data_IF_888242933793
#
_entry.id   IF_888242933793
#
_cell.length_a   1.000
_cell.length_b   1.000
_cell.length_c   1.000
_cell.angle_alpha   90.00
_cell.angle_beta   90.00
_cell.angle_gamma   90.00
#
_symmetry.space_group_name_H-M   'P 1'
#
loop_
_entity.id
_entity.type
_entity.pdbx_description
1 polymer ?
#
# COMPACT_ATOMS: atom_id res chain seq x y z
N UNK A 1 -28.99 -31.80 11.46
CA UNK A 1 -28.68 -31.70 12.82
C UNK A 1 -29.50 -30.04 13.10
N UNK A 2 -29.97 -29.87 14.07
CA UNK A 2 -30.36 -28.64 14.42
C UNK A 2 -29.40 -27.54 14.62
N UNK A 3 -29.54 -26.18 13.76
CA UNK A 3 -28.60 -24.98 13.90
C UNK A 3 -28.50 -24.86 15.91
N UNK A 4 -27.99 -24.68 16.07
CA UNK A 4 -27.54 -24.36 17.30
C UNK A 4 -27.45 -22.76 17.35
N UNK A 5 -28.88 -22.27 17.88
CA UNK A 5 -29.73 -21.03 18.21
C UNK A 5 -28.04 -20.10 18.74
N UNK A 6 -27.27 -19.57 17.64
CA UNK A 6 -26.45 -18.25 18.33
C UNK A 6 -27.38 -17.22 19.27
N UNK A 7 -27.24 -17.58 20.99
CA UNK A 7 -28.02 -16.58 21.67
C UNK A 7 -27.43 -15.30 21.25
N UNK A 8 -27.42 -14.94 20.04
CA UNK A 8 -27.07 -13.24 19.80
C UNK A 8 -29.08 -12.69 19.34
N UNK A 9 -28.90 -11.64 19.63
CA UNK A 9 -29.92 -10.82 19.58
C UNK A 9 -30.20 -10.98 17.69
N UNK A 10 -31.58 -10.45 17.27
CA UNK A 10 -32.10 -10.63 16.02
C UNK A 10 -33.00 -9.14 16.00
N UNK A 11 -33.06 -8.80 14.64
CA UNK A 11 -33.96 -8.12 14.26
C UNK A 11 -35.64 -8.63 14.59
N UNK A 12 -36.01 -9.35 15.04
CA UNK A 12 -36.98 -10.02 15.21
C UNK A 12 -37.24 -9.92 16.91
N UNK A 13 -35.75 -9.49 17.98
CA UNK A 13 -36.14 -9.35 19.04
C UNK A 13 -36.56 -8.28 19.17
N UNK A 14 -35.95 -7.47 18.50
CA UNK A 14 -36.09 -6.16 18.31
C UNK A 14 -37.69 -5.47 18.32
N UNK A 15 -37.97 -6.15 16.97
CA UNK A 15 -39.31 -6.25 16.26
C UNK A 15 -40.69 -6.38 17.46
N UNK A 16 -40.29 -7.64 18.27
CA UNK A 16 -41.30 -7.96 19.67
C UNK A 16 -41.34 -6.69 20.44
N UNK A 17 -39.91 -6.48 21.00
CA UNK A 17 -39.73 -5.38 21.98
C UNK A 17 -40.30 -4.19 21.21
N UNK A 18 -40.87 -3.85 20.41
CA UNK A 18 -41.10 -2.37 20.34
C UNK A 18 -42.62 -2.64 19.75
N UNK A 19 -43.45 -3.80 19.22
CA UNK A 19 -44.78 -4.16 18.92
C UNK A 19 -44.70 -3.86 17.19
N UNK A 20 -43.49 -3.90 16.44
CA UNK A 20 -43.59 -3.59 14.95
C UNK A 20 -43.42 -4.74 14.04
N UNK A 21 -43.02 -4.62 13.02
CA UNK A 21 -42.78 -5.85 11.88
C UNK A 21 -41.36 -5.66 12.19
N UNK A 22 -40.67 -7.17 11.48
CA UNK A 22 -38.82 -7.15 11.52
C UNK A 22 -38.88 -6.05 10.04
N UNK A 23 -39.93 -5.76 9.05
CA UNK A 23 -39.42 -5.01 8.33
C UNK A 23 -39.50 -3.46 8.42
N UNK A 24 -40.26 -3.44 9.36
CA UNK A 24 -40.32 -1.91 9.87
C UNK A 24 -38.72 -1.30 10.74
N UNK A 25 -38.14 -2.39 11.58
CA UNK A 25 -37.24 -1.91 11.87
C UNK A 25 -36.31 -2.21 11.44
N UNK A 26 -35.59 -2.90 10.29
CA UNK A 26 -35.13 -2.58 9.13
C UNK A 26 -35.04 -1.81 8.06
N UNK A 27 -36.54 -1.02 8.17
CA UNK A 27 -36.67 -0.21 7.59
C UNK A 27 -35.72 1.08 8.37
N UNK A 28 -35.73 1.27 9.67
CA UNK A 28 -35.66 2.12 10.54
C UNK A 28 -34.64 2.45 10.61
N UNK A 29 -33.57 1.24 10.49
CA UNK A 29 -32.29 1.22 10.39
C UNK A 29 -31.52 1.48 8.99
N UNK A 30 -32.23 1.48 8.05
CA UNK A 30 -31.63 2.04 6.76
C UNK A 30 -32.17 2.67 6.13
N UNK A 31 -33.32 3.07 5.95
CA UNK A 31 -33.96 4.61 5.87
C UNK A 31 -34.83 5.49 6.70
N UNK A 32 -33.90 5.81 7.92
CA UNK A 32 -34.33 6.62 8.98
C UNK A 32 -35.23 7.62 8.89
N UNK A 33 -35.62 8.03 7.90
CA UNK A 33 -35.96 9.52 7.19
C UNK A 33 -37.54 8.62 6.73
N UNK A 34 -37.42 7.76 6.36
CA UNK A 34 -39.25 7.28 6.12
C UNK A 34 -39.56 6.99 7.70
N UNK A 35 -39.27 6.44 8.73
CA UNK A 35 -40.08 5.93 10.30
C UNK A 35 -40.04 7.28 10.93
N UNK A 36 -41.28 7.59 11.67
CA UNK A 36 -41.53 8.51 12.53
C UNK A 36 -40.48 8.57 13.42
N UNK A 37 -40.43 10.09 14.22
CA UNK A 37 -39.19 10.50 15.07
C UNK A 37 -39.35 9.22 16.27
N UNK A 38 -40.69 9.78 16.83
CA UNK A 38 -40.91 8.77 17.90
C UNK A 38 -41.15 7.80 17.73
N UNK A 39 -41.21 6.44 16.59
CA UNK A 39 -40.62 5.29 16.42
C UNK A 39 -39.41 4.76 16.51
N UNK A 40 -38.86 5.45 15.75
CA UNK A 40 -37.35 5.40 15.67
C UNK A 40 -36.70 5.76 17.27
N UNK A 41 -36.80 6.57 18.11
CA UNK A 41 -36.33 6.49 19.63
C UNK A 41 -36.66 5.63 20.37
N UNK A 42 -37.86 4.80 20.13
CA UNK A 42 -37.93 3.65 20.35
C UNK A 42 -37.85 2.02 20.13
N UNK A 43 -37.26 2.29 18.59
CA UNK A 43 -36.46 1.26 18.17
C UNK A 43 -35.07 1.13 18.52
N UNK A 44 -34.16 2.69 18.78
CA UNK A 44 -32.96 2.71 19.29
C UNK A 44 -32.94 2.37 20.65
N UNK A 45 -33.86 2.95 21.20
CA UNK A 45 -33.96 2.03 23.17
C UNK A 45 -33.55 0.64 23.09
N UNK A 46 -34.79 -0.20 22.26
CA UNK A 46 -34.71 -1.25 22.01
C UNK A 46 -33.48 -2.13 22.03
N UNK A 47 -32.61 -1.36 20.75
CA UNK A 47 -31.34 -1.71 20.63
C UNK A 47 -30.21 -1.80 21.54
N UNK A 48 -30.42 -0.38 22.56
CA UNK A 48 -29.40 -0.40 23.56
C UNK A 48 -29.78 -1.43 24.42
N UNK A 49 -30.93 -1.76 24.83
CA UNK A 49 -31.72 -2.33 25.97
C UNK A 49 -31.03 -4.13 25.93
N UNK A 50 -31.73 -4.23 24.22
CA UNK A 50 -31.03 -5.89 24.35
C UNK A 50 -29.57 -5.73 23.76
N UNK A 51 -28.91 -4.90 23.97
CA UNK A 51 -27.41 -5.32 23.26
C UNK A 51 -27.53 -5.81 21.59
N UNK A 52 -28.60 -5.28 20.70
CA UNK A 52 -28.73 -5.68 19.32
C UNK A 52 -27.15 -5.31 18.63
N UNK A 53 -26.71 -6.09 17.87
CA UNK A 53 -25.23 -5.30 16.97
C UNK A 53 -25.81 -6.04 15.57
N UNK A 54 -25.99 -4.93 14.92
CA UNK A 54 -26.44 -5.24 13.32
C UNK A 54 -25.61 -6.25 12.68
N UNK A 55 -26.01 -7.03 11.83
CA UNK A 55 -25.04 -8.14 11.32
C UNK A 55 -25.75 -7.72 9.83
N UNK A 56 -24.16 -7.03 8.82
CA UNK A 56 -24.08 -6.54 8.13
C UNK A 56 -23.66 -7.64 7.19
N UNK A 57 -23.42 -8.82 7.42
CA UNK A 57 -23.49 -9.83 6.17
C UNK A 57 -25.15 -10.18 5.90
N UNK A 58 -25.86 -10.13 6.52
CA UNK A 58 -27.72 -10.35 6.44
C UNK A 58 -27.83 -8.74 5.80
N UNK A 59 -27.63 -7.80 6.40
CA UNK A 59 -28.02 -6.45 5.46
C UNK A 59 -27.44 -7.00 4.00
N UNK A 60 -26.09 -6.95 3.85
CA UNK A 60 -25.04 -7.58 2.69
C UNK A 60 -26.44 -8.05 1.74
N UNK A 61 -26.73 -9.50 2.23
CA UNK A 61 -27.60 -10.31 1.25
C UNK A 61 -28.47 -9.62 0.71
N UNK A 62 -29.44 -8.71 1.32
CA UNK A 62 -30.78 -7.92 1.59
C UNK A 62 -30.90 -7.03 0.79
N UNK A 63 -29.50 -6.40 0.86
CA UNK A 63 -29.64 -4.84 -0.37
C UNK A 63 -28.62 -5.94 -1.55
N UNK A 64 -27.77 -6.94 -1.71
CA UNK A 64 -27.04 -6.80 -2.82
C UNK A 64 -25.60 -6.46 -2.49
N UNK A 65 -25.30 -5.31 -1.49
CA UNK A 65 -24.24 -4.61 -1.49
C UNK A 65 -23.40 -4.55 0.26
N UNK A 66 -22.35 -5.38 0.14
CA UNK A 66 -21.22 -5.25 1.25
C UNK A 66 -21.26 -4.02 1.84
N UNK A 67 -20.85 -3.25 1.48
CA UNK A 67 -20.05 -1.69 1.69
C UNK A 67 -18.97 -1.95 2.26
N UNK A 68 -18.00 -2.98 1.45
CA UNK A 68 -16.63 -3.24 2.03
C UNK A 68 -15.86 -3.69 0.66
N UNK A 69 -14.24 -3.13 0.98
CA UNK A 69 -13.65 -3.27 0.17
C UNK A 69 -12.24 -3.51 0.34
N UNK A 70 -11.45 -4.92 0.14
CA UNK A 70 -10.32 -5.34 0.44
C UNK A 70 -9.35 -4.96 0.41
N UNK A 71 -8.63 -4.36 1.13
CA UNK A 71 -7.49 -3.85 0.72
C UNK A 71 -6.05 -4.66 1.13
N UNK A 72 -5.28 -5.16 0.28
CA UNK A 72 -4.08 -6.28 0.31
C UNK A 72 -2.87 -5.08 0.48
N UNK A 73 -2.04 -5.62 1.76
CA UNK A 73 -0.96 -4.97 1.75
C UNK A 73 0.29 -5.97 1.68
N UNK A 74 1.86 -5.76 1.59
CA UNK A 74 2.17 -6.64 1.85
C UNK A 74 3.22 -6.50 3.26
N UNK A 75 3.21 -5.54 3.70
CA UNK A 75 3.54 -5.49 5.09
C UNK A 75 2.96 -4.53 5.79
N UNK A 76 2.88 -4.90 7.27
CA UNK A 76 1.89 -4.26 8.59
C UNK A 76 3.41 -3.26 9.04
N UNK A 77 4.22 -3.98 9.51
CA UNK A 77 5.52 -2.99 9.61
C UNK A 77 6.02 -1.79 9.26
N UNK A 78 6.07 -1.87 7.54
CA UNK A 78 6.25 -0.78 6.67
C UNK A 78 5.85 0.37 6.43
N UNK A 79 6.36 1.19 6.72
CA UNK A 79 5.40 2.94 7.08
C UNK A 79 5.15 2.89 5.60
N UNK A 80 5.78 2.82 4.85
CA UNK A 80 5.39 3.19 3.29
C UNK A 80 3.78 3.16 3.21
N UNK A 81 3.10 1.76 3.86
CA UNK A 81 1.90 1.42 3.15
C UNK A 81 1.13 1.89 5.01
N UNK A 82 1.20 2.79 5.45
CA UNK A 82 0.38 3.52 6.60
C UNK A 82 -0.30 4.63 5.95
N UNK A 83 0.33 5.38 5.08
CA UNK A 83 0.09 7.01 4.31
C UNK A 83 -0.93 6.56 3.59
N UNK A 84 -0.57 5.69 2.46
CA UNK A 84 -1.79 4.77 1.35
C UNK A 84 -2.76 4.66 1.83
N UNK A 85 -2.30 3.62 3.02
CA UNK A 85 -4.30 2.87 3.94
C UNK A 85 -4.60 4.33 4.26
N UNK A 86 -4.12 5.43 4.89
CA UNK A 86 -5.16 6.11 5.49
C UNK A 86 -5.67 7.04 4.43
N UNK A 87 -5.14 7.70 2.97
CA UNK A 87 -6.13 7.84 2.37
C UNK A 87 -7.18 7.70 1.58
N UNK A 88 -7.12 6.12 1.52
CA UNK A 88 -7.94 4.92 1.04
C UNK A 88 -8.84 4.89 2.52
N UNK A 89 -8.82 4.70 3.45
CA UNK A 89 -9.53 4.70 4.63
C UNK A 89 -10.33 6.02 4.61
N UNK A 90 -10.03 7.24 4.88
CA UNK A 90 -10.54 8.51 5.02
C UNK A 90 -11.76 8.71 3.52
N UNK A 91 -10.97 8.27 2.26
CA UNK A 91 -11.69 8.56 1.91
C UNK A 91 -13.06 8.01 1.02
N UNK A 92 -12.44 6.80 1.19
CA UNK A 92 -13.72 5.07 1.24
C UNK A 92 -15.02 5.69 2.76
N UNK A 93 -14.43 5.60 3.64
CA UNK A 93 -15.09 5.86 5.17
C UNK A 93 -15.91 7.03 4.96
N UNK A 94 -15.55 8.07 4.56
CA UNK A 94 -16.44 8.98 4.35
C UNK A 94 -17.49 8.65 2.71
N UNK A 95 -17.60 7.93 2.38
CA UNK A 95 -18.56 7.31 1.39
C UNK A 95 -19.90 6.10 2.26
N UNK A 96 -18.95 6.21 3.46
CA UNK A 96 -19.71 4.88 3.92
C UNK A 96 -19.03 3.25 3.72
N UNK A 97 -17.51 2.83 2.83
CA UNK A 97 -17.61 2.11 2.58
C UNK A 97 -16.17 1.64 3.86
N UNK A 98 -16.36 0.18 4.08
CA UNK A 98 -15.42 -0.90 5.10
C UNK A 98 -14.27 -1.11 4.47
N UNK A 99 -12.97 -0.97 5.10
CA UNK A 99 -11.73 -1.09 4.42
C UNK A 99 -11.40 -2.13 5.29
N UNK A 100 -11.27 -3.72 4.94
CA UNK A 100 -10.90 -4.83 5.16
C UNK A 100 -9.63 -4.84 4.41
N UNK A 101 -8.70 -5.34 5.53
CA UNK A 101 -6.77 -5.27 5.04
C UNK A 101 -6.24 -6.81 5.45
N UNK A 102 -6.13 -6.96 4.34
CA UNK A 102 -5.32 -8.30 4.36
C UNK A 102 -3.87 -8.37 4.24
N UNK A 103 -2.89 -8.83 4.79
CA UNK A 103 -1.47 -9.08 4.55
C UNK A 103 -0.78 -9.79 3.88
N UNK A 104 0.00 -10.03 2.92
CA UNK A 104 0.15 -10.79 1.73
C UNK A 104 1.87 -11.40 2.38
N UNK A 105 2.52 -10.70 3.09
CA UNK A 105 3.92 -11.05 3.26
C UNK A 105 4.46 -11.08 2.36
N UNK A 106 4.50 -10.15 1.05
CA UNK A 106 4.96 -10.40 -0.21
C UNK A 106 4.43 -11.54 -1.17
N UNK A 107 4.04 -12.51 -0.19
CA UNK A 107 3.55 -13.37 -1.07
C UNK A 107 2.44 -13.68 -2.51
N UNK A 108 3.22 -13.94 -3.83
CA UNK A 108 1.67 -14.12 -4.84
C UNK A 108 0.86 -15.11 -4.45
N UNK A 109 1.35 -16.05 -3.59
CA UNK A 109 0.57 -16.82 -3.60
C UNK A 109 -0.41 -16.48 -1.64
N UNK A 110 0.06 -16.00 -1.04
CA UNK A 110 -0.58 -15.45 0.03
C UNK A 110 -1.77 -14.52 -0.46
N UNK A 111 -1.57 -14.22 -1.79
CA UNK A 111 -2.15 -12.91 -2.67
C UNK A 111 -3.55 -13.10 -2.72
N UNK A 112 -3.34 -14.36 -3.95
CA UNK A 112 -4.20 -15.21 -4.45
C UNK A 112 -4.86 -15.62 -3.63
N UNK A 113 -5.02 -16.34 -2.37
CA UNK A 113 -5.58 -16.81 -1.72
C UNK A 113 -6.60 -15.76 -0.59
N UNK A 114 -5.99 -14.82 -0.42
CA UNK A 114 -6.91 -13.78 0.42
C UNK A 114 -7.70 -13.19 -0.58
N UNK A 115 -7.13 -13.20 -2.21
CA UNK A 115 -8.42 -12.83 -2.66
C UNK A 115 -9.49 -13.73 -2.99
N UNK A 116 -9.38 -14.84 -3.04
CA UNK A 116 -10.35 -15.70 -3.35
C UNK A 116 -11.19 -15.81 -1.71
N UNK A 117 -10.51 -15.17 -0.27
CA UNK A 117 -11.26 -15.22 0.85
C UNK A 117 -12.29 -14.15 0.69
N UNK A 118 -11.90 -12.64 -0.28
CA UNK A 118 -12.26 -11.61 0.16
C UNK A 118 -13.58 -11.76 -1.06
N UNK A 119 -13.30 -12.11 -2.08
CA UNK A 119 -13.97 -12.18 -3.05
C UNK A 119 -15.39 -13.21 -2.50
N UNK A 120 -14.84 -14.38 -1.94
CA UNK A 120 -16.29 -15.23 -0.85
C UNK A 120 -16.87 -14.60 0.34
N UNK A 121 -15.97 -13.03 0.51
CA UNK A 121 -16.89 -12.29 1.60
C UNK A 121 -17.67 -11.35 1.34
N UNK A 122 -17.88 -11.23 -0.60
CA UNK A 122 -18.22 -9.99 -1.22
C UNK A 122 -18.12 -9.13 -0.69
N UNK A 123 -16.55 -8.67 -1.16
CA UNK A 123 -16.22 -7.17 -1.00
C UNK A 123 -16.45 -6.85 -2.18
N UNK A 124 -17.27 -5.48 -2.62
CA UNK A 124 -17.43 -4.61 -3.81
C UNK A 124 -16.25 -4.00 -4.59
N UNK A 125 -14.89 -4.32 -3.81
CA UNK A 125 -13.88 -3.61 -4.86
C UNK A 125 -12.62 -4.53 -4.12
N UNK A 126 -11.23 -4.61 -5.03
CA UNK A 126 -10.09 -4.95 -4.23
C UNK A 126 -9.04 -4.09 -4.45
N UNK A 127 -8.09 -3.72 -3.81
CA UNK A 127 -6.70 -2.76 -3.93
C UNK A 127 -5.41 -3.58 -3.79
N UNK A 128 -4.90 -3.82 -4.84
CA UNK A 128 -3.53 -4.94 -5.18
C UNK A 128 -2.23 -4.06 -4.78
N UNK A 129 -1.55 -4.89 -4.13
CA UNK A 129 -0.08 -4.23 -4.03
C UNK A 129 1.15 -4.62 -5.08
N UNK A 130 0.68 -3.81 -6.35
CA UNK A 130 1.48 -4.45 -7.77
C UNK A 130 0.67 -4.71 -8.81
N UNK A 131 1.11 -4.90 -9.68
CA UNK A 131 0.70 -5.47 -10.93
C UNK A 131 1.04 -6.50 -11.38
N UNK A 132 1.91 -7.60 -10.01
CA UNK A 132 2.30 -8.93 -10.84
C UNK A 132 1.30 -10.15 -9.88
N UNK A 133 0.31 -10.77 -10.33
CA UNK A 133 -0.34 -11.70 -10.00
C UNK A 133 -0.46 -13.04 -10.59
N UNK A 134 -0.50 -14.15 -9.71
CA UNK A 134 -0.86 -15.64 -10.21
C UNK A 134 -2.05 -15.83 -11.37
N UNK A 135 -1.61 -16.30 -12.72
CA UNK A 135 -2.83 -16.86 -13.71
C UNK A 135 -3.97 -17.11 -12.95
N UNK A 136 -4.09 -17.56 -11.55
CA UNK A 136 -5.04 -18.12 -10.95
C UNK A 136 -6.14 -16.54 -10.48
N UNK A 137 -5.10 -16.26 -9.95
CA UNK A 137 -5.78 -14.95 -8.89
C UNK A 137 -6.59 -13.87 -10.34
N UNK A 138 -5.51 -13.65 -11.55
CA UNK A 138 -5.91 -12.91 -12.59
C UNK A 138 -7.42 -13.24 -13.06
N UNK A 139 -7.31 -14.38 -13.59
CA UNK A 139 -8.89 -15.30 -13.82
C UNK A 139 -9.67 -14.63 -12.50
N UNK A 140 -9.82 -15.37 -11.04
CA UNK A 140 -10.34 -14.98 -10.64
C UNK A 140 -10.83 -13.18 -10.40
N UNK A 141 -9.94 -12.15 -10.46
CA UNK A 141 -10.43 -11.15 -10.68
C UNK A 141 -11.25 -10.49 -11.96
N UNK A 142 -11.08 -11.02 -12.89
CA UNK A 142 -11.53 -11.09 -14.24
C UNK A 142 -13.33 -11.31 -14.52
N UNK A 143 -13.04 -13.00 -13.69
CA UNK A 143 -14.90 -13.69 -13.50
C UNK A 143 -15.42 -12.62 -12.21
N UNK A 144 -14.81 -12.10 -11.16
CA UNK A 144 -15.69 -11.41 -10.02
C UNK A 144 -16.21 -10.22 -10.72
N UNK A 145 -15.95 -9.52 -11.76
CA UNK A 145 -16.73 -8.04 -11.95
C UNK A 145 -17.02 -7.07 -11.02
N UNK A 146 -15.86 -6.83 -10.58
CA UNK A 146 -15.73 -6.61 -8.92
C UNK A 146 -14.61 -5.37 -9.69
N UNK A 147 -14.06 -3.77 -9.34
CA UNK A 147 -12.96 -2.99 -9.58
C UNK A 147 -11.96 -3.27 -9.15
N UNK A 148 -11.09 -3.11 -9.40
CA UNK A 148 -9.41 -3.71 -9.07
C UNK A 148 -8.74 -2.61 -9.44
N UNK A 149 -7.92 -2.43 -8.17
CA UNK A 149 -6.81 -1.24 -8.47
C UNK A 149 -5.94 -2.23 -7.51
N UNK A 150 -4.73 -1.99 -8.94
CA UNK A 150 -2.99 -1.76 -9.35
C UNK A 150 -2.70 -0.62 -8.16
N UNK A 151 -1.48 -1.09 -7.43
CA UNK A 151 -0.94 0.04 -7.16
C UNK A 151 0.22 0.29 -6.78
N UNK A 152 1.09 1.22 -6.63
CA UNK A 152 2.66 1.36 -6.24
C UNK A 152 3.95 1.71 -7.53
N UNK A 153 3.14 0.68 -8.53
CA UNK A 153 4.42 0.37 -10.07
C UNK A 153 2.88 1.14 -10.55
N UNK A 154 3.66 1.42 -12.18
CA UNK A 154 2.74 1.34 -13.19
C UNK A 154 3.02 0.05 -13.99
N UNK A 155 2.01 -0.55 -14.87
CA UNK A 155 1.92 -1.37 -15.82
C UNK A 155 0.89 -0.68 -17.24
N UNK A 156 1.65 -1.41 -18.12
CA UNK A 156 1.02 -0.92 -19.35
C UNK A 156 -0.50 -1.84 -19.86
N UNK A 157 -0.76 -2.92 -18.85
CA UNK A 157 -1.72 -3.13 -18.56
C UNK A 157 -2.16 -3.46 -17.71
N UNK A 158 -3.00 -2.93 -17.17
CA UNK A 158 -3.94 -2.36 -16.16
C UNK A 158 -4.90 -3.46 -16.08
N UNK A 159 -5.66 -3.85 -14.69
CA UNK A 159 -6.84 -5.09 -14.91
C UNK A 159 -8.02 -4.03 -15.26
N UNK A 160 -7.99 -2.94 -14.53
CA UNK A 160 -8.53 -2.21 -14.52
C UNK A 160 -8.67 -0.62 -14.15
N UNK A 161 -7.92 -0.24 -12.84
CA UNK A 161 -7.38 1.56 -12.44
C UNK A 161 -5.77 0.59 -12.00
N UNK A 162 -5.09 1.54 -12.10
CA UNK A 162 -3.66 1.86 -11.91
C UNK A 162 -2.94 2.57 -11.50
N UNK A 163 -2.59 2.97 -10.04
CA UNK A 163 -2.47 4.17 -9.87
C UNK A 163 -0.82 4.09 -9.10
N UNK A 164 0.21 4.71 -9.67
CA UNK A 164 1.78 4.79 -8.64
C UNK A 164 2.06 5.60 -9.52
N UNK A 165 3.70 5.34 -9.73
CA UNK A 165 4.73 5.83 -10.14
C UNK A 165 5.63 4.74 -10.99
N UNK A 166 6.83 5.72 -11.87
CA UNK A 166 7.43 5.11 -12.31
C UNK A 166 8.52 4.65 -11.72
N UNK A 167 8.95 3.17 -11.09
CA UNK A 167 9.61 3.07 -10.39
C UNK A 167 11.37 2.67 -11.03
N UNK A 168 11.26 2.17 -12.36
CA UNK A 168 12.33 2.22 -12.75
C UNK A 168 12.94 3.99 -13.14
N UNK A 169 12.02 4.61 -13.63
CA UNK A 169 12.60 6.11 -13.78
C UNK A 169 12.91 7.31 -12.70
N UNK A 170 12.14 7.05 -11.53
CA UNK A 170 12.62 6.72 -9.95
C UNK A 170 13.96 6.65 -9.92
N UNK A 171 14.15 5.06 -9.92
CA UNK A 171 15.87 4.94 -9.79
C UNK A 171 16.61 5.61 -10.47
N UNK A 172 16.38 5.56 -12.05
CA UNK A 172 17.19 6.00 -12.63
C UNK A 172 17.37 7.75 -12.53
N UNK A 173 16.39 8.76 -11.99
CA UNK A 173 16.79 9.78 -12.10
C UNK A 173 17.25 10.50 -10.93
N UNK A 174 17.42 9.64 -9.59
CA UNK A 174 17.86 9.47 -8.59
C UNK A 174 19.45 9.00 -8.53
N UNK A 175 20.05 8.24 -9.93
CA UNK A 175 21.57 7.91 -10.21
C UNK A 175 21.69 8.99 -10.58
N UNK A 176 21.29 9.59 -11.86
CA UNK A 176 20.98 10.48 -12.77
C UNK A 176 21.87 11.28 -11.45
N UNK A 177 20.94 12.12 -10.10
CA UNK A 177 21.57 13.22 -9.18
C UNK A 177 22.50 12.92 -8.72
N UNK A 178 23.65 11.60 -8.43
CA UNK A 178 24.50 11.36 -8.40
C UNK A 178 25.57 11.96 -9.21
N UNK A 179 25.14 11.10 -10.62
CA UNK A 179 25.92 11.23 -11.80
C UNK A 179 25.88 12.84 -11.84
N UNK A 180 25.69 13.91 -11.68
CA UNK A 180 25.66 15.59 -12.20
C UNK A 180 26.16 15.92 -11.57
N UNK A 181 26.15 15.49 -9.90
CA UNK A 181 26.67 16.24 -8.95
C UNK A 181 28.81 15.36 -9.44
N UNK A 182 28.77 14.30 -10.25
CA UNK A 182 29.89 14.24 -10.54
C UNK A 182 31.07 12.99 -9.57
N UNK A 183 29.46 11.99 -9.22
CA UNK A 183 30.03 10.63 -8.65
C UNK A 183 30.35 10.23 -9.95
N UNK A 184 31.35 8.93 -9.96
CA UNK A 184 31.11 8.20 -10.95
C UNK A 184 31.24 6.56 -10.26
N UNK A 185 31.34 6.22 -9.30
CA UNK A 185 31.77 5.34 -8.66
C UNK A 185 30.52 4.95 -7.38
N UNK A 186 29.09 4.95 -8.75
CA UNK A 186 28.33 4.48 -7.52
C UNK A 186 27.66 3.45 -7.33
N UNK A 187 27.76 2.63 -6.14
CA UNK A 187 26.98 1.83 -5.90
C UNK A 187 25.46 1.51 -5.66
N UNK A 188 24.52 -0.17 -5.24
CA UNK A 188 23.30 0.08 -5.56
C UNK A 188 23.29 -1.18 -4.14
N UNK A 189 22.78 -0.67 -3.06
CA UNK A 189 22.07 -1.25 -1.94
C UNK A 189 20.85 -1.97 -2.13
N UNK A 190 20.58 -3.37 -2.61
CA UNK A 190 19.22 -4.01 -2.71
C UNK A 190 18.30 -4.94 -1.43
N UNK A 191 17.35 -4.88 -0.79
CA UNK A 191 16.95 -5.82 -0.16
C UNK A 191 15.64 -6.51 -0.49
N UNK A 192 15.03 -7.29 -0.14
CA UNK A 192 14.06 -7.96 -0.57
C UNK A 192 13.99 -8.76 -2.26
N UNK A 193 14.36 -7.89 -3.04
CA UNK A 193 14.20 -7.39 -4.39
C UNK A 193 12.97 -8.34 -4.94
N UNK A 194 11.86 -7.25 -3.99
CA UNK A 194 10.75 -7.71 -4.82
C UNK A 194 10.77 -6.72 -6.64
N UNK A 195 9.64 -6.90 -6.76
CA UNK A 195 9.36 -6.22 -8.46
C UNK A 195 9.75 -4.63 -8.40
N UNK A 196 9.29 -3.88 -7.53
CA UNK A 196 9.52 -2.19 -7.33
C UNK A 196 11.11 -2.57 -7.03
N UNK A 197 11.46 -3.19 -6.30
CA UNK A 197 13.34 -2.95 -6.00
C UNK A 197 13.88 -3.36 -7.08
N UNK A 198 13.53 -4.18 -7.97
CA UNK A 198 14.02 -4.94 -9.28
C UNK A 198 14.37 -3.54 -10.35
N UNK A 199 12.98 -2.63 -10.40
CA UNK A 199 12.62 -1.78 -11.59
C UNK A 199 13.55 -0.59 -10.81
N UNK A 200 13.69 -0.69 -9.64
CA UNK A 200 14.55 0.48 -9.31
C UNK A 200 15.93 0.25 -9.31
N UNK A 201 16.11 -0.98 -9.08
CA UNK A 201 18.02 -1.25 -9.85
C UNK A 201 18.02 -1.43 -10.99
N UNK A 202 16.94 -1.51 -11.99
CA UNK A 202 17.50 -1.20 -13.70
C UNK A 202 17.27 0.36 -14.01
N UNK A 203 16.77 0.63 -12.77
CA UNK A 203 16.80 2.26 -13.07
C UNK A 203 18.06 2.83 -13.43
N UNK A 204 18.82 2.08 -11.97
CA UNK A 204 20.11 2.87 -11.81
C UNK A 204 20.98 1.97 -12.57
N UNK A 205 20.93 1.30 -13.28
CA UNK A 205 21.68 0.32 -14.07
C UNK A 205 21.91 0.76 -15.52
N UNK A 206 20.52 1.67 -15.91
CA UNK A 206 20.38 2.57 -16.80
C UNK A 206 20.95 3.33 -17.06
N UNK A 207 20.79 4.16 -15.71
CA UNK A 207 21.62 5.57 -15.40
C UNK A 207 23.11 5.07 -15.57
N UNK A 208 23.22 4.38 -14.68
CA UNK A 208 24.95 4.07 -14.92
C UNK A 208 25.80 3.53 -16.58
N UNK A 209 25.00 2.78 -17.12
CA UNK A 209 25.18 2.13 -18.64
C UNK A 209 24.93 3.82 -19.58
N UNK A 210 24.30 4.58 -19.61
CA UNK A 210 24.06 5.82 -20.08
C UNK A 210 25.39 6.35 -20.05
N UNK A 211 26.04 6.21 -19.13
CA UNK A 211 27.08 7.64 -18.86
C UNK A 211 28.47 6.90 -19.06
N UNK A 212 28.35 5.85 -19.47
CA UNK A 212 29.34 4.43 -19.92
C UNK A 212 30.12 4.10 -18.93
N UNK A 213 29.52 3.88 -17.47
CA UNK A 213 29.67 3.11 -16.32
C UNK A 213 30.00 1.99 -15.54
N UNK A 214 30.55 1.08 -14.78
CA UNK A 214 30.40 -0.18 -14.61
C UNK A 214 29.02 0.00 -13.51
N UNK A 215 28.19 -0.77 -13.61
CA UNK A 215 27.09 -1.65 -13.21
C UNK A 215 27.65 -2.58 -12.11
N UNK A 216 29.19 -3.35 -11.97
CA UNK A 216 29.21 -4.22 -10.89
C UNK A 216 29.11 -3.59 -9.19
N UNK A 217 29.32 -2.89 -8.87
CA UNK A 217 29.08 -1.84 -7.84
C UNK A 217 27.96 -2.38 -7.26
N UNK A 218 27.19 -3.83 -7.23
CA UNK A 218 25.45 -3.97 -6.94
C UNK A 218 25.68 -5.01 -5.63
N UNK A 219 25.23 -4.93 -4.72
CA UNK A 219 24.97 -6.07 -3.33
C UNK A 219 23.23 -5.86 -3.20
N UNK A 220 22.51 -7.03 -3.34
CA UNK A 220 21.50 -7.32 -3.05
C UNK A 220 21.36 -8.57 -2.14
N UNK A 221 20.06 -8.51 -1.88
CA UNK A 221 19.95 -9.61 -1.05
C UNK A 221 18.06 -10.37 -0.69
N UNK A 222 17.09 -11.54 -0.65
CA UNK A 222 16.33 -11.86 -0.53
C UNK A 222 15.88 -11.43 0.88
N UNK A 223 16.73 -10.74 2.12
CA UNK A 223 16.14 -10.49 2.90
C UNK A 223 15.09 -9.50 3.34
N UNK A 224 14.28 -9.67 4.27
CA UNK A 224 13.43 -8.13 4.71
C UNK A 224 14.86 -6.73 5.23
N UNK A 225 14.22 -6.03 4.43
CA UNK A 225 14.78 -4.77 4.68
C UNK A 225 14.73 -4.28 6.53
N UNK A 226 16.24 -3.73 6.64
CA UNK A 226 16.22 -3.23 8.24
C UNK A 226 17.47 -1.96 8.21
N UNK A 227 17.47 -1.30 9.35
CA UNK A 227 18.51 -0.87 9.22
C UNK A 227 19.84 -1.43 9.75
N UNK A 228 19.75 -2.15 10.34
CA UNK A 228 20.42 -3.37 10.85
C UNK A 228 21.38 -4.11 9.69
N UNK A 229 20.79 -4.46 8.67
CA UNK A 229 20.91 -5.04 7.15
C UNK A 229 21.33 -4.00 6.40
N UNK A 230 20.86 -2.33 6.47
CA UNK A 230 21.89 -1.64 5.61
C UNK A 230 23.20 -1.58 6.16
N UNK A 231 23.59 -1.04 7.29
CA UNK A 231 24.66 -1.09 7.78
C UNK A 231 26.22 -2.53 7.52
N UNK A 232 25.07 -3.40 7.56
CA UNK A 232 26.15 -5.17 6.91
C UNK A 232 26.02 -4.88 5.88
N UNK A 233 25.41 -4.87 5.30
CA UNK A 233 25.33 -4.46 3.61
C UNK A 233 26.22 -3.68 2.93
N UNK A 234 26.43 -2.38 3.61
CA UNK A 234 27.49 -0.84 3.50
C UNK A 234 29.19 -1.54 4.15
N UNK A 235 28.79 -1.95 5.38
CA UNK A 235 30.34 -2.81 5.80
C UNK A 235 30.84 -3.56 4.31
N UNK A 236 29.92 -4.85 4.52
CA UNK A 236 30.22 -5.39 3.14
C UNK A 236 30.82 -5.33 1.56
N UNK A 237 29.71 -3.81 1.66
CA UNK A 237 30.42 -3.02 -0.04
C UNK A 237 31.90 -2.23 -0.32
N UNK A 238 32.10 -1.66 0.85
CA UNK A 238 33.37 -0.99 1.52
C UNK A 238 34.48 -2.03 1.21
N UNK A 239 34.27 -3.33 1.68
CA UNK A 239 35.49 -4.33 1.95
C UNK A 239 35.73 -4.49 0.21
N UNK A 240 34.15 -4.95 -0.42
CA UNK A 240 34.39 -5.21 -1.89
C UNK A 240 35.27 -4.52 -2.93
N UNK A 241 34.45 -2.69 -2.02
CA UNK A 241 34.93 -1.45 -3.38
C UNK A 241 35.37 -0.35 -2.38
N UNK A 242 36.33 -0.57 -1.92
CA UNK A 242 36.84 0.60 -1.30
C UNK A 242 37.41 1.91 -1.88
N UNK A 243 36.67 2.13 -3.49
CA UNK A 243 36.76 3.13 -3.98
C UNK A 243 35.61 3.50 -3.87
N UNK A 244 34.17 3.52 -3.40
CA UNK A 244 33.17 4.00 -3.67
C UNK A 244 32.69 5.30 -2.93
N UNK A 245 32.51 6.41 -4.14
CA UNK A 245 32.02 7.34 -3.97
C UNK A 245 30.58 8.03 -3.50
N UNK A 246 29.48 7.14 -4.02
CA UNK A 246 28.18 6.98 -3.41
C UNK A 246 27.82 5.94 -3.73
N UNK A 247 26.74 5.69 -2.48
CA UNK A 247 24.91 4.84 -2.95
C UNK A 247 23.92 5.32 -2.76
N UNK A 248 23.32 4.46 -3.96
CA UNK A 248 21.46 4.34 -4.12
C UNK A 248 21.33 3.04 -3.08
N UNK A 249 20.57 3.47 -1.72
CA UNK A 249 20.03 2.66 -1.49
C UNK A 249 18.22 2.21 -2.48
N UNK A 250 17.86 0.65 -2.05
CA UNK A 250 16.70 0.88 -2.55
C UNK A 250 15.44 0.94 -1.68
N UNK A 251 16.03 1.78 -0.52
CA UNK A 251 14.85 2.17 0.28
C UNK A 251 15.94 2.63 1.33
N UNK A 252 14.94 3.71 2.09
CA UNK A 252 15.53 4.61 3.23
C UNK A 252 15.77 3.64 4.22
N UNK A 253 15.23 2.91 4.92
CA UNK A 253 15.80 1.50 5.94
C UNK A 253 17.34 1.06 5.18
N UNK A 254 17.28 0.83 4.51
CA UNK A 254 19.04 0.71 3.94
C UNK A 254 19.75 1.69 4.34
N UNK A 255 19.32 2.54 3.63
CA UNK A 255 20.21 4.25 3.68
C UNK A 255 20.43 4.96 5.31
N UNK A 256 19.56 4.73 6.03
CA UNK A 256 19.80 4.96 7.63
C UNK A 256 20.50 3.87 8.15
N UNK A 257 20.63 2.85 7.50
CA UNK A 257 21.24 1.66 7.91
C UNK A 257 22.57 1.74 7.60
N UNK A 258 22.79 2.78 5.97
CA UNK A 258 24.42 2.46 6.10
C UNK A 258 24.79 3.73 6.45
N UNK A 259 23.98 5.14 6.86
CA UNK A 259 24.38 6.53 7.22
C UNK A 259 24.85 6.03 8.63
N UNK A 260 24.52 4.90 10.04
CA UNK A 260 24.77 4.68 11.07
C UNK A 260 26.27 4.03 10.98
N UNK A 261 26.18 3.24 9.85
CA UNK A 261 27.47 2.34 9.98
C UNK A 261 28.89 3.23 9.51
N UNK A 262 28.55 4.49 8.02
CA UNK A 262 29.37 5.78 8.43
C UNK A 262 29.91 6.03 9.32
N UNK A 263 28.55 6.49 10.46
CA UNK A 263 29.08 7.22 12.13
C UNK A 263 29.35 6.39 12.59
N UNK A 264 29.54 5.09 12.97
CA UNK A 264 30.54 3.59 13.25
C UNK A 264 32.31 3.94 12.82
N UNK A 265 32.28 4.06 11.76
CA UNK A 265 33.10 4.17 10.69
C UNK A 265 34.06 5.17 10.70
N UNK A 266 33.34 6.50 11.21
CA UNK A 266 33.76 7.73 11.13
C UNK A 266 34.02 8.35 9.75
N UNK A 267 33.06 7.74 8.52
CA UNK A 267 33.03 8.22 7.26
C UNK A 267 32.71 9.46 7.05
N UNK A 268 32.91 10.84 6.74
CA UNK A 268 31.64 11.80 6.65
C UNK A 268 30.98 11.44 5.17
N UNK A 269 30.04 12.26 5.63
CA UNK A 269 28.86 11.89 4.45
C UNK A 269 28.54 13.19 4.33
N UNK A 270 28.64 13.97 3.34
CA UNK A 270 28.88 13.07 1.72
C UNK A 270 30.21 13.28 1.58
N UNK A 271 31.05 13.85 1.97
CA UNK A 271 32.32 13.81 1.43
C UNK A 271 33.22 12.83 1.06
N UNK A 272 32.95 11.92 2.12
CA UNK A 272 33.99 10.52 1.42
C UNK A 272 32.95 9.43 0.98
N UNK A 273 31.74 9.81 1.20
CA UNK A 273 30.58 8.58 0.85
C UNK A 273 29.00 8.89 0.64
N UNK A 274 28.92 9.67 -0.57
CA UNK A 274 27.15 9.92 -0.55
C UNK A 274 26.45 9.13 -0.53
N UNK A 275 25.01 9.58 0.31
CA UNK A 275 24.02 8.09 0.79
C UNK A 275 22.69 8.43 -0.28
N UNK A 276 22.01 8.16 -1.12
CA UNK A 276 20.62 8.31 -1.06
C UNK A 276 19.65 7.38 -0.69
N UNK A 277 18.53 7.27 -0.19
CA UNK A 277 17.38 6.10 -0.16
C UNK A 277 16.28 6.09 -1.32
N UNK A 278 15.32 5.51 -0.78
CA UNK A 278 13.87 5.97 -1.92
C UNK A 278 13.00 5.67 -0.60
N UNK A 279 11.71 6.54 -0.79
CA UNK A 279 10.54 6.35 -0.03
C UNK A 279 9.77 7.65 0.78
N UNK A 280 11.05 8.61 0.77
CA UNK A 280 10.85 9.44 1.07
C UNK A 280 10.13 9.47 2.90
N UNK A 281 10.84 8.71 3.84
CA UNK A 281 10.12 8.08 5.58
C UNK A 281 11.03 9.66 6.23
N UNK A 282 10.09 9.72 7.14
CA UNK A 282 10.77 10.61 8.21
C UNK A 282 12.03 10.59 9.03
N UNK A 283 12.38 9.32 8.92
CA UNK A 283 13.67 8.98 9.28
C UNK A 283 15.02 9.67 8.39
N UNK A 284 14.81 9.69 7.45
CA UNK A 284 15.67 10.93 6.36
C UNK A 284 15.68 12.38 6.42
N UNK A 285 14.49 12.77 7.27
CA UNK A 285 14.47 14.53 7.69
C UNK A 285 15.13 14.21 8.89
N UNK A 286 14.83 12.94 9.77
CA UNK A 286 15.60 13.18 11.15
C UNK A 286 17.12 12.72 11.41
N UNK A 287 17.92 12.12 10.46
CA UNK A 287 19.03 11.94 10.37
C UNK A 287 19.99 12.95 9.99
N UNK A 288 21.07 13.08 10.53
CA UNK A 288 22.12 13.87 10.65
C UNK A 288 23.78 13.58 9.72
N UNK A 289 23.92 13.71 8.61
CA UNK A 289 23.10 14.85 8.17
C UNK A 289 22.16 13.78 7.73
N UNK A 290 20.81 14.61 6.76
CA UNK A 290 19.32 14.78 6.46
C UNK A 290 19.09 13.74 5.23
N UNK A 291 18.81 12.76 4.91
CA UNK A 291 19.18 11.61 4.00
C UNK A 291 18.67 12.22 2.50
N UNK A 292 19.58 11.92 1.34
CA UNK A 292 18.44 12.52 0.21
C UNK A 292 18.22 10.93 -0.05
N UNK A 293 16.51 11.44 -0.82
CA UNK A 293 15.92 10.21 -1.11
C UNK A 293 14.84 10.52 -2.07
N UNK A 294 14.19 9.78 -2.98
CA UNK A 294 13.07 9.54 -3.83
C UNK A 294 11.86 9.77 -2.82
N UNK A 295 11.70 11.07 -3.04
CA UNK A 295 10.01 10.81 -2.30
C UNK A 295 8.79 10.48 -3.13
N UNK A 296 7.77 9.58 -2.60
CA UNK A 296 6.88 9.26 -2.73
C UNK A 296 5.66 9.83 -2.54
N UNK A 297 4.44 10.44 -3.59
CA UNK A 297 3.66 10.44 -3.20
C UNK A 297 2.96 9.87 -2.30
N UNK A 298 2.38 9.27 -1.16
CA UNK A 298 2.34 8.24 -0.94
C UNK A 298 0.19 8.74 -0.06
N UNK A 299 0.73 9.72 0.65
CA UNK A 299 -0.90 10.40 1.35
C UNK A 299 -1.72 10.36 -0.58
N UNK A 300 -1.35 10.98 -1.54
CA UNK A 300 -1.99 11.51 -2.82
C UNK A 300 -2.57 9.71 -3.37
N UNK A 301 -0.97 8.88 -3.79
CA UNK A 301 -1.74 7.77 -4.00
C UNK A 301 -2.94 7.17 -2.90
N UNK A 302 -3.04 7.13 -1.81
CA UNK A 302 -4.37 6.86 -1.37
C UNK A 302 -5.37 7.64 -1.96
N UNK A 303 -5.36 8.64 -1.54
CA UNK A 303 -6.42 9.77 -1.66
C UNK A 303 -6.98 9.83 -3.24
N UNK A 304 -6.23 9.44 -4.39
CA UNK A 304 -6.16 8.96 -5.48
C UNK A 304 -7.14 7.35 -5.54
N UNK A 305 -6.70 6.79 -5.33
CA UNK A 305 -6.71 5.29 -5.13
C UNK A 305 -8.89 5.52 -5.12
N UNK A 306 -8.99 6.05 -3.83
CA UNK A 306 -10.07 6.03 -2.86
C UNK A 306 -11.15 7.27 -3.93
N UNK A 307 -11.04 7.82 -4.39
CA UNK A 307 -11.58 8.91 -5.52
C UNK A 307 -11.71 8.28 -6.86
N UNK A 308 -10.85 7.79 -7.30
CA UNK A 308 -10.75 6.80 -8.61
C UNK A 308 -11.70 5.33 -8.87
N UNK A 309 -11.68 4.62 -7.31
CA UNK A 309 -12.68 3.37 -7.02
C UNK A 309 -14.13 3.87 -6.49
N UNK A 310 -14.01 5.20 -5.99
CA UNK A 310 -15.45 5.54 -5.87
C UNK A 310 -16.90 5.88 -7.06
N UNK A 311 -15.47 6.52 -8.24
CA UNK A 311 -15.98 6.59 -9.13
C UNK A 311 -16.50 5.48 -9.95
N UNK A 312 -15.64 4.74 -10.07
CA UNK A 312 -16.20 3.17 -10.52
C UNK A 312 -17.07 2.40 -9.59
N UNK A 313 -17.39 2.51 -8.79
CA UNK A 313 -18.43 2.14 -8.16
C UNK A 313 -19.70 2.79 -8.00
N UNK A 314 -20.05 3.65 -8.71
CA UNK A 314 -20.57 4.82 -8.91
C UNK A 314 -21.55 4.24 -10.42
N UNK A 315 -20.19 3.53 -11.21
CA UNK A 315 -20.83 3.33 -12.35
C UNK A 315 -19.56 3.85 -13.60
N UNK A 316 -19.23 4.94 -12.78
CA UNK A 316 -18.07 5.28 -14.01
C UNK A 316 -17.33 4.28 -15.10
N UNK A 317 -17.02 4.33 -16.62
CA UNK A 317 -16.77 3.93 -17.50
C UNK A 317 -15.41 2.97 -17.14
N UNK A 318 -15.67 1.67 -17.89
CA UNK A 318 -15.07 0.57 -17.39
C UNK A 318 -13.52 0.40 -18.08
N UNK A 319 -13.19 1.47 -19.01
CA UNK A 319 -11.83 1.52 -19.74
C UNK A 319 -10.72 1.45 -18.68
N UNK A 320 -9.69 0.62 -18.63
CA UNK A 320 -8.34 1.05 -18.06
C UNK A 320 -7.89 2.31 -17.74
N UNK A 321 -7.25 2.78 -16.42
CA UNK A 321 -7.05 3.47 -16.03
C UNK A 321 -6.05 3.78 -15.59
N UNK A 322 -4.69 3.76 -16.08
CA UNK A 322 -3.16 4.28 -15.80
C UNK A 322 -3.09 5.46 -15.23
N UNK A 323 -2.80 6.04 -13.72
CA UNK A 323 -1.86 7.34 -13.13
C UNK A 323 -1.16 7.18 -13.08
N UNK A 324 -0.16 8.03 -13.15
CA UNK A 324 1.04 8.29 -12.65
C UNK A 324 1.17 9.57 -11.79
N UNK A 325 1.33 9.09 -10.29
CA UNK A 325 1.70 10.30 -9.68
C UNK A 325 3.22 11.16 -9.57
N UNK A 326 3.91 10.61 -10.59
CA UNK A 326 5.57 11.12 -10.22
C UNK A 326 6.14 10.74 -8.83
N UNK A 327 6.76 11.19 -8.50
CA UNK A 327 8.23 11.49 -7.94
C UNK A 327 8.88 12.89 -7.46
N UNK A 328 9.36 13.22 -6.08
CA UNK A 328 10.56 14.26 -6.69
C UNK A 328 12.07 13.83 -5.77
N UNK A 329 13.03 14.14 -6.16
CA UNK A 329 14.30 14.14 -5.06
C UNK A 329 14.21 14.65 -4.02
N UNK A 330 14.59 14.53 -3.22
CA UNK A 330 15.27 15.77 -2.03
C UNK A 330 16.55 15.25 -2.27
N UNK A 331 17.69 15.92 -1.84
CA UNK A 331 18.96 15.86 -1.68
C UNK A 331 19.13 15.52 -0.26
N UNK A 332 18.61 16.45 0.38
CA UNK A 332 19.19 16.49 2.10
C UNK A 332 20.44 16.80 2.21
N UNK A 333 21.22 16.46 2.72
CA UNK A 333 22.40 16.72 3.29
C UNK A 333 23.82 15.98 2.90
N UNK A 334 23.01 14.74 2.56
CA UNK A 334 24.16 13.40 2.56
C UNK A 334 24.60 13.07 0.98
N UNK A 335 23.95 13.93 -0.25
CA UNK A 335 24.31 13.71 -1.09
C UNK A 335 24.85 15.24 -2.10
#
# INVERSE_FOLDING_TARGET
MPRRSSGRVTLQHIAERVGVTKVTVSRALREPHLVSAALRLRIESAIDELGYIPNHSAGALASGRSHSVALLIPSLSNSVFSEIQRGIEEGLGAAGYQVLIGHTGYSILEEERLIDTYLCYGVEALILPGSRHTDHARRLLTRARVPVVETLELTETPLDINVGLDQHEAGRAMTQTFLDQGYRRVGFLGARMDYRAQLRLAGWETAMRQAGLSTERCLTTPHPSSYRLGGEMLASMLERWPDLEGIFCGNDDLAAGALFECQRRRLDVPAQLALAGFNGLDITEATAPPLATVVTPRRRIGDTIATRLLARLKGAPLAPISEDLGFRIRRGGSL
#
